data_IF_306457802157
#
_entry.id   IF_306457802157
#
_cell.length_a   1.000
_cell.length_b   1.000
_cell.length_c   1.000
_cell.angle_alpha   90.00
_cell.angle_beta   90.00
_cell.angle_gamma   90.00
#
_symmetry.space_group_name_H-M   'P 1'
#
loop_
_entity.id
_entity.type
_entity.pdbx_description
1 polymer ?
#
# COMPACT_ATOMS: atom_id res chain seq x y z
N UNK A 1 -40.75 16.09 26.92
CA UNK A 1 -39.48 15.28 27.61
C UNK A 1 -38.35 16.72 27.22
N UNK A 2 -37.65 16.27 27.93
CA UNK A 2 -36.26 17.32 28.55
C UNK A 2 -35.40 16.90 26.96
N UNK A 3 -34.75 18.08 26.26
CA UNK A 3 -33.93 18.47 25.21
C UNK A 3 -32.96 17.27 25.38
N UNK A 4 -32.09 17.05 26.10
CA UNK A 4 -30.89 16.50 26.89
C UNK A 4 -31.12 14.58 26.43
N UNK A 5 -32.62 14.55 27.05
CA UNK A 5 -32.81 13.12 26.82
C UNK A 5 -32.98 12.66 25.43
N UNK A 6 -34.01 13.14 24.79
CA UNK A 6 -34.51 13.13 23.56
C UNK A 6 -32.70 12.93 22.69
N UNK A 7 -31.96 13.76 22.46
CA UNK A 7 -30.68 14.10 21.95
C UNK A 7 -30.38 12.77 22.33
N UNK A 8 -30.05 12.66 23.27
CA UNK A 8 -29.22 11.12 23.69
C UNK A 8 -29.92 9.81 23.17
N UNK A 9 -31.57 9.59 23.27
CA UNK A 9 -31.98 8.50 22.37
C UNK A 9 -31.83 8.75 20.91
N UNK A 10 -32.02 9.95 20.14
CA UNK A 10 -31.76 9.69 19.07
C UNK A 10 -30.73 9.93 18.14
N UNK A 11 -29.13 9.54 19.89
CA UNK A 11 -27.70 9.79 19.27
C UNK A 11 -26.88 10.84 18.43
N UNK A 12 -27.48 11.82 19.03
CA UNK A 12 -27.41 12.91 18.06
C UNK A 12 -26.98 14.13 19.29
N UNK A 13 -26.40 15.40 19.21
CA UNK A 13 -26.38 16.65 20.04
C UNK A 13 -27.52 17.48 20.09
N UNK A 14 -27.68 18.25 21.38
CA UNK A 14 -28.70 18.91 21.50
C UNK A 14 -28.64 20.15 20.28
N UNK A 15 -27.50 20.86 19.92
CA UNK A 15 -27.52 21.82 19.15
C UNK A 15 -28.03 21.01 17.50
N UNK A 16 -27.77 20.11 17.21
CA UNK A 16 -28.33 19.62 15.72
C UNK A 16 -29.26 19.29 16.29
N UNK A 17 -30.12 18.43 16.99
CA UNK A 17 -31.67 18.45 16.97
C UNK A 17 -32.64 19.66 16.65
N UNK A 18 -32.07 20.68 18.03
CA UNK A 18 -32.22 22.02 17.73
C UNK A 18 -32.37 22.56 16.42
N UNK A 19 -31.36 22.60 15.47
CA UNK A 19 -31.33 23.56 14.17
C UNK A 19 -32.14 22.40 13.14
N UNK A 20 -32.42 20.81 13.23
CA UNK A 20 -33.34 20.43 12.33
C UNK A 20 -34.81 20.65 12.73
N UNK A 21 -35.33 20.65 14.16
CA UNK A 21 -36.42 21.38 14.38
C UNK A 21 -36.83 22.51 13.83
N UNK A 22 -35.99 23.48 14.23
CA UNK A 22 -36.25 24.52 13.47
C UNK A 22 -36.62 24.99 11.70
N UNK A 23 -36.14 23.59 10.70
CA UNK A 23 -36.23 23.45 9.69
C UNK A 23 -37.68 23.06 9.48
N UNK A 24 -38.65 22.80 10.58
CA UNK A 24 -40.12 22.46 10.30
C UNK A 24 -40.39 23.79 11.08
N UNK A 25 -39.85 24.96 11.43
CA UNK A 25 -40.99 25.62 12.35
C UNK A 25 -40.80 25.37 13.29
N UNK A 26 -40.09 25.07 14.27
CA UNK A 26 -40.15 25.33 15.55
C UNK A 26 -38.93 25.41 16.05
N UNK A 27 -38.92 26.80 16.57
CA UNK A 27 -38.10 27.37 17.38
C UNK A 27 -38.04 27.14 18.85
N UNK A 28 -36.61 26.37 19.03
CA UNK A 28 -36.32 26.49 20.89
C UNK A 28 -35.20 26.86 20.88
N UNK A 29 -34.54 26.92 22.55
CA UNK A 29 -33.49 27.76 22.81
C UNK A 29 -32.17 26.79 23.17
N UNK A 30 -31.33 26.97 22.59
CA UNK A 30 -29.94 25.99 22.75
C UNK A 30 -29.80 25.79 24.27
N UNK A 31 -30.43 25.99 25.29
CA UNK A 31 -30.19 26.12 26.62
C UNK A 31 -30.78 24.34 27.28
N UNK A 32 -30.22 23.52 28.08
CA UNK A 32 -30.32 22.05 28.07
C UNK A 32 -31.90 21.81 28.82
N UNK A 33 -32.73 22.42 29.05
CA UNK A 33 -33.85 22.92 30.35
C UNK A 33 -34.99 23.04 30.10
N UNK A 34 -35.38 22.77 28.93
CA UNK A 34 -36.43 22.95 27.90
C UNK A 34 -37.08 22.10 27.01
N UNK A 35 -38.60 21.27 27.86
CA UNK A 35 -39.19 20.08 27.63
C UNK A 35 -39.83 20.19 25.67
N UNK A 36 -39.92 19.13 25.34
CA UNK A 36 -40.31 19.20 24.30
C UNK A 36 -42.03 18.52 24.26
N UNK A 37 -42.87 19.15 23.64
CA UNK A 37 -44.01 18.28 23.88
C UNK A 37 -44.13 16.72 23.44
N UNK A 38 -45.17 16.28 23.17
CA UNK A 38 -45.66 14.53 22.48
C UNK A 38 -45.42 14.71 21.37
N UNK A 39 -46.06 16.02 20.75
CA UNK A 39 -46.18 16.23 19.27
C UNK A 39 -44.93 16.72 18.73
N UNK A 40 -43.85 17.44 19.49
CA UNK A 40 -42.40 18.18 18.68
C UNK A 40 -41.45 16.34 18.93
N UNK A 41 -41.95 15.62 20.25
CA UNK A 41 -41.22 14.13 20.07
C UNK A 41 -41.60 13.08 18.88
N UNK A 42 -42.48 13.79 18.52
CA UNK A 42 -42.92 12.41 17.25
C UNK A 42 -41.94 12.84 16.24
N UNK A 43 -42.26 14.39 15.84
CA UNK A 43 -41.67 15.14 14.96
C UNK A 43 -39.80 14.81 14.81
N UNK A 44 -39.64 15.17 15.72
CA UNK A 44 -37.86 14.85 16.08
C UNK A 44 -37.52 13.38 15.79
N UNK A 45 -38.69 11.76 16.08
CA UNK A 45 -38.14 10.69 15.87
C UNK A 45 -38.41 10.55 14.62
N UNK A 46 -39.58 10.94 13.22
CA UNK A 46 -39.44 11.01 12.40
C UNK A 46 -38.09 11.82 11.44
N UNK A 47 -37.44 12.54 12.00
CA UNK A 47 -36.63 13.43 11.55
C UNK A 47 -35.61 12.88 11.71
N UNK A 48 -34.84 11.72 12.57
CA UNK A 48 -34.22 10.92 13.07
C UNK A 48 -34.37 9.89 12.58
N UNK A 49 -35.48 9.05 12.41
CA UNK A 49 -35.49 7.92 11.56
C UNK A 49 -34.64 7.24 10.40
N UNK A 50 -33.97 6.27 10.43
CA UNK A 50 -33.27 5.83 9.57
C UNK A 50 -34.29 5.78 8.36
N UNK A 51 -33.80 6.56 7.30
CA UNK A 51 -34.80 6.25 5.92
C UNK A 51 -34.69 4.80 5.75
N UNK A 52 -36.29 4.57 5.76
CA UNK A 52 -36.60 2.60 5.48
C UNK A 52 -36.50 3.02 3.71
N UNK A 53 -35.97 2.20 3.13
CA UNK A 53 -36.43 1.86 1.73
C UNK A 53 -37.56 1.88 0.74
N UNK A 54 -37.62 2.20 -0.19
CA UNK A 54 -38.94 2.76 -1.00
C UNK A 54 -38.16 1.28 -2.09
N UNK A 55 -39.07 0.74 -2.78
CA UNK A 55 -38.86 -0.12 -3.49
C UNK A 55 -39.23 0.52 -4.60
N UNK A 56 -37.28 0.39 -5.06
CA UNK A 56 -36.99 0.82 -6.91
C UNK A 56 -38.23 0.31 -7.69
N UNK A 57 -38.63 1.06 -8.47
CA UNK A 57 -39.35 0.76 -10.18
C UNK A 57 -37.81 -0.66 -10.41
N UNK A 58 -38.76 -1.41 -11.23
CA UNK A 58 -38.05 -2.95 -12.26
C UNK A 58 -37.38 -1.92 -13.05
N UNK A 59 -36.56 -2.21 -13.56
CA UNK A 59 -35.48 -1.52 -14.87
C UNK A 59 -35.91 -1.64 -16.14
N UNK A 60 -36.05 -0.89 -16.64
CA UNK A 60 -36.84 -1.10 -18.11
C UNK A 60 -35.97 -1.88 -19.00
N UNK A 61 -35.98 -2.60 -19.89
CA UNK A 61 -35.01 -3.66 -20.87
C UNK A 61 -34.37 -2.71 -21.71
N UNK A 62 -32.79 -3.20 -20.75
CA UNK A 62 -31.85 -2.69 -21.82
C UNK A 62 -31.66 -2.81 -22.78
N UNK A 63 -31.55 -1.42 -24.03
CA UNK A 63 -31.22 -1.41 -25.20
C UNK A 63 -30.00 -1.86 -25.22
N UNK A 64 -29.46 -2.66 -25.70
CA UNK A 64 -27.88 -3.24 -26.19
C UNK A 64 -27.07 -2.03 -26.51
N UNK A 65 -26.05 -2.27 -25.61
CA UNK A 65 -24.93 -1.16 -26.30
C UNK A 65 -24.67 -1.19 -27.58
N UNK A 66 -24.82 0.52 -27.56
CA UNK A 66 -24.34 1.07 -28.97
C UNK A 66 -22.64 0.86 -29.31
N UNK A 67 -22.16 0.50 -30.31
CA UNK A 67 -20.48 0.58 -30.32
C UNK A 67 -19.99 2.16 -30.58
N UNK A 68 -19.12 2.28 -29.72
CA UNK A 68 -18.29 3.55 -29.79
C UNK A 68 -17.64 3.63 -30.49
N UNK A 69 -17.72 5.11 -31.25
CA UNK A 69 -17.31 5.54 -32.66
C UNK A 69 -15.78 4.93 -32.48
N UNK A 70 -15.42 5.03 -34.05
CA UNK A 70 -14.14 4.84 -34.20
C UNK A 70 -13.27 6.04 -34.47
N UNK A 71 -11.80 5.88 -33.85
CA UNK A 71 -11.61 7.53 -34.09
C UNK A 71 -11.11 7.67 -35.50
N UNK A 72 -10.99 9.10 -35.79
CA UNK A 72 -11.13 9.79 -36.94
C UNK A 72 -9.70 9.15 -37.92
N UNK A 73 -9.81 8.97 -38.82
CA UNK A 73 -8.79 8.72 -40.03
C UNK A 73 -7.94 9.69 -40.37
N UNK A 74 -6.68 9.93 -40.65
CA UNK A 74 -5.59 10.72 -41.33
C UNK A 74 -6.47 11.30 -43.01
N UNK A 75 -6.65 13.11 -42.71
CA UNK A 75 -6.73 13.22 -43.71
C UNK A 75 -5.81 13.04 -45.18
N UNK A 76 -6.35 12.84 -46.41
CA UNK A 76 -6.07 12.51 -47.23
C UNK A 76 -6.34 13.89 -47.95
N UNK A 77 -5.78 14.78 -49.23
CA UNK A 77 -6.13 15.60 -49.32
C UNK A 77 -6.77 15.16 -51.07
N UNK A 78 -7.79 15.65 -51.15
CA UNK A 78 -8.58 15.30 -52.72
C UNK A 78 -8.22 15.76 -53.37
N UNK A 79 -7.95 15.72 -54.56
CA UNK A 79 -7.63 16.35 -56.00
C UNK A 79 -9.32 16.26 -56.74
N UNK A 80 -9.17 17.63 -57.23
CA UNK A 80 -9.39 18.18 -58.25
C UNK A 80 -9.24 19.46 -59.44
N UNK A 81 -9.83 19.51 -60.79
CA UNK A 81 -9.64 18.89 -62.11
C UNK A 81 -8.92 19.86 -63.07
N UNK A 82 -8.29 18.72 -64.17
CA UNK A 82 -7.84 19.17 -65.32
C UNK A 82 -8.91 19.50 -66.25
N UNK A 83 -8.52 20.67 -66.81
CA UNK A 83 -8.69 20.54 -68.11
C UNK A 83 -7.59 22.01 -68.87
N UNK A 84 -7.09 21.36 -70.51
CA UNK A 84 -6.91 22.16 -71.02
C UNK A 84 -5.83 22.90 -71.58
N UNK A 85 -4.99 22.54 -72.42
CA UNK A 85 -4.56 23.23 -73.61
C UNK A 85 -4.37 24.80 -73.60
N UNK A 86 -3.45 25.13 -73.57
CA UNK A 86 -2.58 26.41 -74.56
C UNK A 86 -1.32 26.62 -74.74
N UNK A 87 -0.91 26.67 -75.74
CA UNK A 87 0.39 27.14 -76.60
C UNK A 87 0.40 28.03 -76.84
N UNK A 88 1.88 28.57 -77.03
CA UNK A 88 2.97 29.65 -76.71
C UNK A 88 3.31 30.55 -76.97
N UNK A 89 4.14 31.77 -76.28
CA UNK A 89 4.63 32.44 -77.11
C UNK A 89 6.17 32.13 -76.76
N UNK A 90 6.75 32.64 -78.12
CA UNK A 90 8.57 32.51 -78.40
C UNK A 90 8.88 33.13 -77.77
N UNK A 91 10.63 33.29 -77.73
CA UNK A 91 11.71 33.27 -76.88
C UNK A 91 12.64 34.67 -77.06
N UNK A 92 12.90 34.91 -76.17
CA UNK A 92 14.42 36.30 -76.16
C UNK A 92 15.35 35.78 -75.27
N UNK A 93 16.58 36.21 -75.74
CA UNK A 93 17.94 35.50 -75.88
C UNK A 93 18.85 35.71 -74.55
N UNK A 94 20.12 34.27 -74.65
CA UNK A 94 21.16 34.53 -73.62
C UNK A 94 21.94 35.83 -73.33
N UNK A 95 22.58 35.65 -72.39
CA UNK A 95 24.20 35.69 -72.30
C UNK A 95 24.88 34.35 -71.79
N UNK A 96 26.12 33.90 -72.67
CA UNK A 96 27.04 33.33 -72.22
C UNK A 96 27.59 33.43 -71.08
N UNK A 97 27.69 32.80 -69.83
CA UNK A 97 29.28 33.08 -69.23
C UNK A 97 30.02 32.04 -68.54
N UNK A 98 30.89 31.17 -69.51
CA UNK A 98 32.23 31.24 -68.91
C UNK A 98 32.34 30.42 -67.56
N UNK A 99 33.09 29.44 -67.41
CA UNK A 99 33.44 28.86 -65.97
C UNK A 99 34.63 29.88 -65.66
N UNK A 100 35.11 29.68 -64.08
CA UNK A 100 36.03 29.41 -63.09
C UNK A 100 35.85 29.46 -61.95
N UNK A 101 36.72 28.70 -60.71
CA UNK A 101 37.06 27.59 -60.70
C UNK A 101 36.35 27.04 -59.15
N UNK A 102 37.21 25.75 -59.11
CA UNK A 102 37.04 25.25 -57.94
C UNK A 102 37.18 25.87 -56.55
N UNK A 103 36.68 25.92 -55.47
CA UNK A 103 37.36 26.01 -54.21
C UNK A 103 38.11 25.27 -53.08
N UNK A 104 39.25 25.79 -52.89
CA UNK A 104 40.21 24.42 -52.18
C UNK A 104 39.37 24.18 -50.97
N UNK A 105 40.17 23.24 -50.39
CA UNK A 105 39.14 22.56 -49.27
C UNK A 105 39.22 23.05 -47.81
N UNK A 106 38.30 23.21 -46.86
CA UNK A 106 38.38 23.79 -45.92
C UNK A 106 39.01 23.21 -45.03
N UNK A 107 39.68 23.72 -43.91
CA UNK A 107 40.34 23.22 -43.05
C UNK A 107 39.60 22.65 -42.18
N UNK A 108 39.97 20.99 -42.07
CA UNK A 108 39.37 19.96 -40.94
C UNK A 108 39.35 21.11 -39.30
N UNK A 109 38.34 20.01 -38.95
CA UNK A 109 37.56 20.97 -37.28
C UNK A 109 38.76 20.61 -36.68
N UNK A 110 38.99 21.36 -35.57
CA UNK A 110 39.99 20.84 -34.38
C UNK A 110 39.32 19.97 -33.13
N UNK A 111 39.64 19.12 -32.87
CA UNK A 111 39.59 18.37 -31.96
C UNK A 111 38.82 19.27 -30.53
N UNK A 112 37.25 19.30 -30.41
CA UNK A 112 37.10 20.17 -29.06
C UNK A 112 37.58 19.11 -28.04
N UNK A 113 38.54 20.08 -26.20
CA UNK A 113 38.82 19.17 -25.44
C UNK A 113 37.52 18.16 -25.22
N UNK A 114 37.51 16.91 -25.25
CA UNK A 114 36.68 16.02 -24.13
C UNK A 114 37.34 16.08 -23.05
N UNK A 115 36.67 17.01 -22.16
CA UNK A 115 36.47 17.04 -20.62
C UNK A 115 35.87 16.34 -20.18
N UNK A 116 36.51 15.29 -20.04
CA UNK A 116 36.08 13.96 -19.24
C UNK A 116 34.99 14.22 -18.13
N UNK A 117 33.84 13.41 -18.74
CA UNK A 117 32.87 12.89 -18.31
C UNK A 117 33.41 11.27 -17.89
N UNK A 118 34.64 11.31 -16.96
CA UNK A 118 34.60 10.02 -16.28
C UNK A 118 33.77 10.41 -15.06
N UNK A 119 32.75 10.16 -14.88
CA UNK A 119 32.11 9.37 -13.39
C UNK A 119 32.88 8.43 -13.47
N UNK A 120 33.55 8.51 -12.32
CA UNK A 120 34.49 7.22 -11.85
C UNK A 120 33.46 5.98 -11.05
N UNK A 121 33.03 5.45 -12.54
CA UNK A 121 32.66 4.10 -12.29
C UNK A 121 33.68 3.41 -11.73
N UNK A 122 33.37 3.59 -10.33
CA UNK A 122 34.54 2.80 -9.10
C UNK A 122 34.03 1.45 -9.53
N UNK A 123 35.44 0.40 -9.06
CA UNK A 123 34.95 -0.73 -9.87
C UNK A 123 34.11 -1.28 -8.82
N UNK A 124 33.17 -2.01 -9.19
CA UNK A 124 32.85 -2.23 -8.40
C UNK A 124 32.89 -3.69 -7.27
N UNK A 125 32.61 -3.38 -5.30
CA UNK A 125 33.56 -3.46 -5.05
C UNK A 125 33.47 -5.42 -4.91
N UNK A 126 34.69 -6.26 -4.72
CA UNK A 126 34.83 -7.25 -4.70
C UNK A 126 33.24 -8.02 -3.96
N UNK A 127 32.33 -9.60 -4.51
CA UNK A 127 31.50 -9.40 -3.96
C UNK A 127 31.82 -10.31 -2.32
N UNK A 128 30.88 -8.85 -1.78
CA UNK A 128 31.18 -9.31 -0.20
C UNK A 128 30.32 -9.88 0.20
N UNK A 129 30.71 -11.42 1.30
CA UNK A 129 30.08 -12.38 2.05
C UNK A 129 28.34 -11.51 2.37
N UNK A 130 27.53 -12.16 1.70
CA UNK A 130 25.85 -11.89 2.22
C UNK A 130 26.00 -12.97 3.57
N UNK A 131 25.53 -11.95 4.53
CA UNK A 131 24.68 -12.55 5.55
C UNK A 131 23.22 -12.92 5.82
N UNK A 132 23.03 -13.97 6.66
CA UNK A 132 21.76 -14.47 6.97
C UNK A 132 21.01 -13.09 7.33
N UNK A 133 19.98 -12.99 7.26
CA UNK A 133 19.24 -11.80 7.76
C UNK A 133 17.66 -12.19 7.41
N UNK A 134 16.79 -11.40 8.71
CA UNK A 134 15.45 -11.91 9.13
C UNK A 134 14.81 -11.75 8.28
N UNK A 135 13.34 -12.80 7.64
CA UNK A 135 12.10 -12.79 6.95
C UNK A 135 11.50 -11.45 7.31
N UNK A 136 10.80 -10.66 6.29
CA UNK A 136 9.60 -9.47 6.43
C UNK A 136 8.55 -10.37 5.99
N UNK A 137 7.44 -10.20 6.76
CA UNK A 137 6.34 -10.91 7.04
C UNK A 137 5.54 -10.42 6.80
N UNK A 138 3.99 -9.98 5.85
CA UNK A 138 3.19 -9.51 5.98
C UNK A 138 1.80 -10.26 6.14
N UNK A 139 1.16 -9.71 7.19
CA UNK A 139 0.03 -10.63 7.61
C UNK A 139 -1.51 -10.37 6.91
N UNK A 140 -1.82 -11.13 6.09
CA UNK A 140 -3.10 -10.99 5.17
C UNK A 140 -3.98 -11.52 5.57
N UNK A 141 -5.36 -10.94 5.02
CA UNK A 141 -7.25 -11.98 5.39
C UNK A 141 -7.99 -10.51 5.67
N UNK A 142 -9.01 -11.34 5.76
CA UNK A 142 -10.02 -10.87 5.86
C UNK A 142 -10.50 -9.52 7.05
N UNK A 143 -11.13 -8.59 6.88
CA UNK A 143 -11.98 -8.06 8.07
C UNK A 143 -11.88 -9.39 9.22
N UNK A 144 -11.58 -8.75 10.66
CA UNK A 144 -12.15 -9.80 11.77
C UNK A 144 -11.82 -11.47 11.56
N UNK A 145 -10.80 -11.62 10.89
CA UNK A 145 -10.23 -12.78 10.98
C UNK A 145 -8.79 -12.86 11.95
N UNK A 146 -9.27 -11.88 12.95
CA UNK A 146 -7.90 -11.72 14.10
C UNK A 146 -6.32 -11.48 13.69
N UNK A 147 -6.23 -10.94 12.36
CA UNK A 147 -4.80 -10.63 11.97
C UNK A 147 -3.88 -9.46 12.84
N UNK A 148 -5.08 -8.42 13.47
CA UNK A 148 -4.52 -7.54 14.62
C UNK A 148 -4.43 -8.57 16.31
N UNK A 149 -4.85 -9.36 16.09
CA UNK A 149 -5.26 -10.60 17.55
C UNK A 149 -4.23 -10.85 17.42
N UNK A 150 -3.26 -11.54 16.66
CA UNK A 150 -2.53 -12.20 16.20
C UNK A 150 -1.05 -12.29 16.48
N UNK A 151 -0.98 -10.66 15.46
CA UNK A 151 -0.04 -9.64 15.68
C UNK A 151 0.12 -9.45 17.51
N UNK A 152 -0.74 -9.12 18.27
CA UNK A 152 -0.72 -8.46 19.24
C UNK A 152 -0.43 -10.06 20.38
N UNK A 153 -0.62 -11.11 20.43
CA UNK A 153 -0.04 -12.11 20.57
C UNK A 153 1.24 -12.49 20.58
N UNK A 154 1.73 -12.53 19.22
CA UNK A 154 3.43 -12.39 19.02
C UNK A 154 3.88 -11.31 19.43
N UNK A 155 3.70 -10.16 19.89
CA UNK A 155 4.46 -9.35 20.31
C UNK A 155 4.41 -8.84 21.64
N UNK A 156 3.53 -10.08 22.31
CA UNK A 156 3.10 -10.04 23.63
C UNK A 156 2.60 -8.63 24.56
N UNK A 157 1.41 -8.02 23.39
CA UNK A 157 0.81 -6.49 23.44
C UNK A 157 -0.53 -6.28 23.64
N UNK A 158 -0.96 -5.36 23.86
CA UNK A 158 -2.70 -5.61 23.13
C UNK A 158 -2.46 -3.87 22.10
N UNK A 159 -2.61 -3.84 21.47
CA UNK A 159 -2.85 -2.69 20.49
C UNK A 159 -4.39 -2.94 20.17
N UNK A 160 -4.97 -3.90 19.69
CA UNK A 160 -6.37 -4.08 19.12
C UNK A 160 -7.32 -3.78 20.27
N UNK A 161 -7.08 -3.74 22.01
CA UNK A 161 -7.93 -2.85 22.86
C UNK A 161 -8.05 -1.53 23.04
N UNK A 162 -6.41 -0.68 22.12
CA UNK A 162 -6.28 0.43 21.74
C UNK A 162 -6.87 1.33 20.66
N UNK A 163 -6.80 0.92 19.87
CA UNK A 163 -7.14 1.56 18.39
C UNK A 163 -8.60 1.52 18.46
N UNK A 164 -8.75 3.06 17.84
CA UNK A 164 -10.16 3.40 17.47
C UNK A 164 -11.23 2.26 16.62
N UNK A 165 -12.27 1.89 17.50
CA UNK A 165 -13.00 0.86 17.12
C UNK A 165 -12.29 -0.70 16.46
N UNK A 166 -11.02 -1.35 17.48
CA UNK A 166 -10.47 -2.25 17.05
C UNK A 166 -10.21 -2.95 15.92
N UNK A 167 -9.95 -1.60 15.04
CA UNK A 167 -9.27 -2.40 13.94
C UNK A 167 -7.80 -1.42 13.11
N UNK A 168 -6.87 -2.28 12.84
CA UNK A 168 -5.93 -1.45 12.23
C UNK A 168 -5.99 -0.73 11.24
N UNK A 169 -5.65 0.94 11.50
CA UNK A 169 -5.81 1.86 10.32
C UNK A 169 -4.74 2.46 9.36
N UNK A 170 -3.48 1.81 10.14
CA UNK A 170 -2.23 2.35 9.26
C UNK A 170 -1.26 0.90 9.30
N UNK A 171 -0.17 0.89 8.71
CA UNK A 171 0.40 -0.13 8.51
C UNK A 171 2.01 -0.07 9.30
N UNK A 172 1.72 -0.74 10.71
CA UNK A 172 2.70 -1.43 11.53
C UNK A 172 3.64 -2.24 10.80
N UNK A 173 5.32 -1.79 11.11
CA UNK A 173 5.93 -2.56 11.10
C UNK A 173 6.66 -2.76 12.44
N UNK A 174 7.01 -3.69 12.97
CA UNK A 174 7.85 -4.18 14.09
C UNK A 174 8.16 -5.46 14.38
N UNK A 175 9.06 -5.73 15.14
CA UNK A 175 10.06 -7.09 14.93
C UNK A 175 9.78 -7.98 16.61
N UNK A 176 9.52 -9.30 16.27
CA UNK A 176 9.55 -10.32 16.78
C UNK A 176 10.48 -11.11 17.11
N UNK A 177 11.04 -11.61 17.97
CA UNK A 177 12.15 -12.64 18.68
C UNK A 177 12.12 -14.12 18.81
N UNK A 178 11.74 -15.03 18.19
CA UNK A 178 11.88 -16.29 18.38
C UNK A 178 12.69 -17.25 18.33
N UNK A 179 13.57 -17.96 19.40
CA UNK A 179 14.45 -18.72 19.21
C UNK A 179 15.87 -18.51 18.81
N UNK A 180 15.99 -17.52 19.08
CA UNK A 180 16.67 -16.34 18.78
C UNK A 180 16.94 -15.92 17.08
N UNK A 181 15.98 -16.23 16.54
CA UNK A 181 15.80 -15.92 15.59
C UNK A 181 14.81 -14.31 15.36
N UNK A 182 14.85 -13.32 14.30
CA UNK A 182 14.08 -12.47 14.27
C UNK A 182 13.12 -12.83 13.13
N UNK A 183 12.18 -12.05 13.15
CA UNK A 183 11.26 -12.13 12.49
C UNK A 183 10.67 -10.52 12.29
N UNK A 184 10.68 -9.78 11.09
CA UNK A 184 10.33 -8.66 11.07
C UNK A 184 8.52 -9.09 10.33
N UNK A 185 7.65 -8.08 10.63
CA UNK A 185 6.11 -8.32 10.71
C UNK A 185 5.64 -7.26 10.21
N UNK A 186 4.79 -7.06 8.95
CA UNK A 186 4.09 -5.79 8.45
C UNK A 186 2.76 -6.12 8.38
N UNK A 187 2.25 -5.07 9.43
CA UNK A 187 0.87 -5.14 9.85
C UNK A 187 -0.11 -4.48 8.64
N UNK A 188 -0.93 -5.36 7.92
CA UNK A 188 -1.64 -4.38 6.99
C UNK A 188 -3.24 -4.15 7.16
N UNK A 189 -3.36 -3.15 6.94
CA UNK A 189 -5.45 -2.92 7.55
C UNK A 189 -6.04 -3.95 6.41
N UNK A 190 -7.24 -4.42 6.81
CA UNK A 190 -8.03 -5.28 6.46
C UNK A 190 -9.13 -4.60 5.03
N UNK A 191 -9.17 -3.55 5.83
CA UNK A 191 -10.82 -3.01 4.93
C UNK A 191 -10.50 -2.60 3.33
N UNK A 192 -11.46 -2.70 2.50
CA UNK A 192 -11.29 -2.65 1.21
C UNK A 192 -10.82 -1.32 0.99
N UNK A 193 -11.07 -0.35 1.73
CA UNK A 193 -10.54 1.18 1.12
C UNK A 193 -8.81 0.85 1.06
N UNK A 194 -8.02 -0.04 1.81
CA UNK A 194 -6.88 -0.04 2.02
C UNK A 194 -6.11 -0.98 0.81
N UNK A 195 -6.84 -1.51 -0.31
CA UNK A 195 -6.05 -2.58 -0.98
C UNK A 195 -4.78 -1.98 -1.67
N UNK A 196 -4.51 -0.81 -2.05
CA UNK A 196 -3.16 -0.62 -1.91
C UNK A 196 -2.37 -0.45 -1.66
N UNK A 197 -2.33 -0.59 -0.04
CA UNK A 197 -1.68 -1.02 1.29
C UNK A 197 -1.38 -2.53 1.07
N UNK A 198 -2.39 -3.47 0.95
CA UNK A 198 -2.20 -5.12 0.86
C UNK A 198 -1.37 -5.16 -0.73
N UNK A 199 -1.13 -4.75 -1.61
CA UNK A 199 0.00 -4.85 -2.96
C UNK A 199 0.76 -4.13 -2.50
N UNK A 200 1.23 -3.03 -1.41
CA UNK A 200 2.36 -2.94 -1.08
C UNK A 200 2.93 -3.53 -0.35
N UNK A 201 2.32 -4.27 0.84
CA UNK A 201 2.87 -4.99 1.90
C UNK A 201 3.02 -6.18 1.09
N UNK A 202 2.59 -7.05 0.15
CA UNK A 202 3.17 -8.14 -0.47
C UNK A 202 4.65 -7.47 -1.06
N UNK A 203 4.75 -6.72 -1.97
CA UNK A 203 5.62 -6.41 -2.62
C UNK A 203 7.19 -5.83 -1.88
N UNK A 204 7.33 -5.59 -0.83
CA UNK A 204 8.36 -6.13 0.32
C UNK A 204 8.20 -6.68 0.94
N UNK A 205 7.53 -7.70 0.89
CA UNK A 205 7.81 -8.79 2.01
C UNK A 205 8.53 -10.13 1.57
N UNK A 206 8.78 -11.17 2.12
CA UNK A 206 9.80 -12.06 2.12
C UNK A 206 8.43 -13.48 2.30
N UNK A 207 8.12 -13.05 3.25
CA UNK A 207 6.28 -14.19 3.35
C UNK A 207 5.24 -13.70 3.41
N UNK A 208 4.25 -14.64 3.03
CA UNK A 208 2.87 -13.63 3.40
C UNK A 208 1.81 -14.86 4.17
N UNK A 209 1.85 -14.52 5.33
CA UNK A 209 0.96 -15.09 6.31
C UNK A 209 -0.32 -15.15 5.87
N UNK A 210 -1.51 -15.93 5.39
CA UNK A 210 -2.82 -15.72 5.14
C UNK A 210 -3.67 -15.82 6.34
N UNK A 211 -4.25 -14.99 7.08
CA UNK A 211 -4.90 -15.35 8.22
C UNK A 211 -6.77 -16.01 7.97
N UNK A 212 -7.15 -16.59 7.76
CA UNK A 212 -8.65 -17.32 7.56
C UNK A 212 -8.79 -17.99 8.75
N UNK A 213 -10.46 -17.16 9.32
CA UNK A 213 -11.31 -17.59 10.56
C UNK A 213 -11.56 -19.21 10.08
N UNK A 214 -11.51 -20.02 11.30
CA UNK A 214 -12.24 -21.47 11.14
C UNK A 214 -13.83 -21.65 10.84
N UNK A 215 -14.46 -20.50 11.45
CA UNK A 215 -15.49 -20.65 11.47
C UNK A 215 -16.40 -19.11 10.30
N UNK A 216 -15.60 -18.88 9.61
CA UNK A 216 -16.10 -18.06 8.47
C UNK A 216 -15.82 -18.93 7.10
N UNK A 217 -14.64 -18.78 7.28
CA UNK A 217 -13.44 -19.15 6.13
C UNK A 217 -13.51 -18.40 5.28
N UNK A 218 -13.20 -18.81 3.51
CA UNK A 218 -12.53 -18.12 2.61
C UNK A 218 -13.79 -17.04 1.98
N UNK A 219 -13.39 -15.63 2.31
CA UNK A 219 -14.13 -14.60 1.67
C UNK A 219 -13.72 -13.72 1.04
N UNK A 220 -14.23 -12.90 0.45
CA UNK A 220 -14.02 -11.75 -1.21
C UNK A 220 -12.40 -11.10 -0.57
N UNK A 221 -12.15 -10.68 0.66
CA UNK A 221 -10.87 -9.73 1.06
C UNK A 221 -9.77 -11.25 1.04
N UNK A 222 -9.81 -12.04 1.24
CA UNK A 222 -9.13 -13.32 1.44
C UNK A 222 -8.51 -13.90 -0.04
N UNK A 223 -9.77 -13.89 -1.18
CA UNK A 223 -8.92 -13.79 -2.42
C UNK A 223 -8.54 -12.59 -3.04
N UNK A 224 -9.09 -11.77 -2.39
CA UNK A 224 -8.02 -10.10 -3.28
C UNK A 224 -6.79 -10.38 -1.94
N UNK A 225 -6.31 -10.65 -1.36
CA UNK A 225 -5.08 -11.18 -0.65
C UNK A 225 -4.00 -12.22 -1.19
N UNK A 226 -4.76 -13.46 -1.61
CA UNK A 226 -4.45 -14.50 -2.31
C UNK A 226 -3.70 -14.09 -3.46
N UNK A 227 -4.53 -13.51 -4.56
CA UNK A 227 -4.34 -12.37 -5.64
C UNK A 227 -3.17 -11.75 -5.76
N UNK A 228 -3.16 -10.53 -4.51
CA UNK A 228 -2.03 -10.11 -4.08
C UNK A 228 -0.52 -10.48 -4.10
N UNK A 229 -0.39 -11.85 -3.26
CA UNK A 229 0.39 -12.22 -2.84
C UNK A 229 1.07 -13.47 -3.94
N UNK A 230 0.10 -14.23 -4.89
CA UNK A 230 0.51 -14.25 -5.99
C UNK A 230 1.12 -13.47 -7.20
N UNK A 231 0.57 -12.25 -7.06
CA UNK A 231 1.42 -11.48 -8.32
C UNK A 231 2.67 -11.08 -7.90
N UNK A 232 2.70 -10.96 -6.29
CA UNK A 232 3.91 -10.79 -6.19
C UNK A 232 5.09 -12.13 -5.86
N UNK A 233 4.75 -13.00 -6.26
CA UNK A 233 5.42 -14.22 -6.31
C UNK A 233 5.78 -14.47 -4.51
N UNK A 234 5.00 -14.23 -3.53
CA UNK A 234 5.47 -14.55 -2.33
C UNK A 234 5.01 -15.54 -1.90
N UNK A 235 5.99 -16.63 -1.26
CA UNK A 235 5.31 -17.55 -0.49
C UNK A 235 4.12 -17.47 0.47
N UNK A 236 2.99 -18.08 0.37
CA UNK A 236 2.15 -18.29 1.13
C UNK A 236 2.15 -19.18 2.34
N UNK A 237 1.42 -18.84 3.38
CA UNK A 237 1.34 -19.96 4.84
C UNK A 237 -0.18 -19.30 5.08
N UNK A 238 -0.60 -20.57 5.05
CA UNK A 238 -1.91 -20.10 5.95
C UNK A 238 -2.60 -20.51 7.14
N UNK A 239 -2.67 -19.48 8.22
CA UNK A 239 -3.00 -19.67 9.61
C UNK A 239 -4.60 -19.48 9.66
N UNK A 240 -4.95 -20.91 9.95
CA UNK A 240 -6.21 -21.06 10.05
C UNK A 240 -6.94 -20.76 11.83
N UNK A 241 -6.81 -19.75 11.80
CA UNK A 241 -7.77 -19.05 13.13
C UNK A 241 -9.16 -19.16 13.80
N UNK A 242 -9.36 -18.96 15.26
CA UNK A 242 -10.25 -19.13 15.84
C UNK A 242 -10.76 -20.77 15.74
N UNK A 243 -9.76 -21.68 16.02
CA UNK A 243 -10.15 -22.83 16.11
C UNK A 243 -10.44 -23.10 17.67
N UNK A 244 -10.68 -22.08 18.89
CA UNK A 244 -11.03 -22.37 19.81
C UNK A 244 -12.80 -22.05 20.20
N UNK A 245 -12.95 -21.76 18.93
CA UNK A 245 -14.39 -21.74 18.56
C UNK A 245 -15.70 -22.96 18.27
N UNK A 246 -16.29 -23.30 19.14
CA UNK A 246 -17.33 -24.73 18.85
C UNK A 246 -17.81 -24.76 17.36
N UNK A 247 -17.78 -23.27 16.78
CA UNK A 247 -18.00 -24.02 15.14
C UNK A 247 -17.40 -23.54 14.50
N UNK A 248 -15.89 -24.33 14.64
CA UNK A 248 -14.51 -23.68 14.25
C UNK A 248 -14.31 -25.02 13.09
N UNK A 249 -14.83 -25.07 11.87
CA UNK A 249 -13.81 -26.09 11.17
C UNK A 249 -13.18 -26.13 9.94
N UNK A 250 -11.37 -27.04 10.70
CA UNK A 250 -10.29 -26.67 9.83
C UNK A 250 -10.41 -27.26 8.54
N UNK A 251 -11.37 -28.07 8.59
CA UNK A 251 -11.88 -28.90 7.13
C UNK A 251 -12.30 -27.90 6.27
N UNK A 252 -13.22 -27.66 6.57
CA UNK A 252 -14.29 -26.81 5.36
C UNK A 252 -12.92 -25.66 5.04
N UNK A 253 -12.17 -25.09 5.63
CA UNK A 253 -11.35 -24.11 5.24
C UNK A 253 -10.14 -24.51 4.08
N UNK A 254 -9.81 -25.27 4.45
CA UNK A 254 -8.77 -26.55 3.50
C UNK A 254 -9.70 -26.66 2.60
N UNK A 255 -10.50 -27.18 2.59
CA UNK A 255 -11.72 -27.41 0.96
C UNK A 255 -11.70 -26.26 0.48
N UNK A 256 -11.72 -24.95 0.86
CA UNK A 256 -12.12 -23.95 0.21
C UNK A 256 -10.92 -23.55 -0.38
N UNK A 257 -9.90 -23.44 0.80
CA UNK A 257 -8.41 -22.96 -0.37
C UNK A 257 -8.73 -23.83 -0.91
N UNK A 258 -8.23 -25.04 -1.31
CA UNK A 258 -7.73 -25.52 -2.51
C UNK A 258 -8.67 -25.03 -3.70
N UNK A 259 -9.80 -25.25 -3.60
CA UNK A 259 -10.48 -24.42 -4.62
C UNK A 259 -9.95 -23.22 -4.99
N UNK A 260 -9.60 -22.28 -4.15
CA UNK A 260 -8.80 -20.92 -4.80
C UNK A 260 -7.81 -21.23 -5.32
N UNK A 261 -6.76 -22.35 -5.40
CA UNK A 261 -5.89 -23.09 -5.96
C UNK A 261 -4.51 -23.03 -4.74
N UNK A 262 -4.75 -22.90 -3.66
CA UNK A 262 -3.76 -22.89 -2.05
C UNK A 262 -4.64 -24.56 -1.89
N UNK A 263 -3.80 -25.45 -1.99
CA UNK A 263 -4.09 -27.18 -1.95
C UNK A 263 -3.02 -27.03 -0.43
N UNK A 264 -3.27 -27.63 -0.02
CA UNK A 264 -2.79 -27.84 1.54
C UNK A 264 -1.58 -28.97 1.49
N UNK A 265 -0.61 -29.15 2.47
CA UNK A 265 0.29 -29.90 2.03
C UNK A 265 0.07 -31.35 2.50
N UNK A 266 -0.81 -31.65 3.13
CA UNK A 266 -1.38 -32.60 4.02
C UNK A 266 -2.21 -33.57 3.11
N UNK A 267 -2.46 -32.64 1.56
CA UNK A 267 -3.23 -33.09 0.85
C UNK A 267 -2.60 -33.48 -0.81
N UNK A 268 -1.33 -33.13 -0.28
CA UNK A 268 -0.12 -33.48 -1.32
C UNK A 268 0.26 -32.10 -2.12
N UNK A 269 -0.26 -31.10 -1.70
CA UNK A 269 -0.03 -29.62 -2.38
C UNK A 269 1.36 -28.93 -1.51
N UNK A 270 1.72 -27.80 -2.30
CA UNK A 270 2.22 -26.84 -1.30
C UNK A 270 1.93 -25.41 -0.58
N UNK A 271 1.09 -25.85 0.04
CA UNK A 271 0.65 -24.61 0.95
C UNK A 271 1.04 -25.52 2.46
N UNK A 272 1.96 -24.90 3.47
CA UNK A 272 1.72 -24.85 4.78
C UNK A 272 0.52 -24.02 5.42
N UNK A 273 -0.60 -25.41 6.35
CA UNK A 273 -1.95 -24.67 6.88
C UNK A 273 -1.05 -25.14 8.03
N UNK A 274 -1.45 -24.11 9.15
CA UNK A 274 -1.07 -23.59 10.40
C UNK A 274 -2.52 -23.63 11.39
N UNK A 275 -3.20 -24.61 11.94
CA UNK A 275 -4.46 -24.43 12.57
C UNK A 275 -3.91 -23.54 14.13
N UNK A 276 -4.39 -22.70 14.34
CA UNK A 276 -4.13 -21.24 15.20
C UNK A 276 -5.21 -20.98 16.21
N UNK A 277 -4.94 -20.78 17.56
CA UNK A 277 -6.26 -19.69 18.02
C UNK A 277 -4.67 -18.67 18.06
N UNK A 278 -5.51 -17.70 18.14
CA UNK A 278 -4.43 -15.87 17.85
C UNK A 278 -4.88 -15.60 19.73
N UNK A 279 -6.00 -16.11 20.28
CA UNK A 279 -6.22 -15.61 21.84
C UNK A 279 -5.87 -16.28 22.83
N UNK A 280 -6.21 -18.22 22.76
CA UNK A 280 -4.85 -19.24 23.35
C UNK A 280 -3.42 -18.70 23.20
N UNK A 281 -3.52 -18.69 22.25
CA UNK A 281 -1.59 -19.02 21.61
C UNK A 281 -1.72 -20.43 20.64
N UNK A 282 -2.72 -20.99 21.26
CA UNK A 282 -1.87 -22.26 20.40
C UNK A 282 -1.92 -22.26 18.85
N UNK A 283 -1.06 -22.93 18.67
CA UNK A 283 -0.44 -23.65 17.75
C UNK A 283 0.38 -22.07 16.99
N UNK A 284 0.75 -21.21 17.49
CA UNK A 284 0.88 -19.57 17.41
C UNK A 284 2.37 -20.17 17.10
N UNK A 285 3.15 -20.81 17.98
CA UNK A 285 4.44 -21.50 18.21
C UNK A 285 5.39 -21.84 17.02
N UNK A 286 3.81 -23.09 16.04
CA UNK A 286 4.54 -23.70 15.29
C UNK A 286 3.92 -22.83 13.57
N UNK A 287 3.36 -21.60 14.20
CA UNK A 287 3.48 -20.56 12.72
C UNK A 287 4.71 -20.08 12.80
N UNK A 288 5.08 -19.87 13.37
CA UNK A 288 6.59 -19.15 14.10
C UNK A 288 7.56 -20.11 13.59
N UNK A 289 7.28 -21.20 13.49
CA UNK A 289 8.22 -22.49 13.00
C UNK A 289 8.21 -22.41 11.56
N UNK A 290 7.16 -22.34 11.39
CA UNK A 290 6.81 -22.69 9.84
C UNK A 290 7.66 -21.65 8.65
N UNK A 291 7.09 -20.40 9.40
CA UNK A 291 7.44 -18.91 8.47
C UNK A 291 9.21 -19.11 9.13
N UNK A 292 10.10 -19.41 10.16
CA UNK A 292 11.52 -19.41 9.58
C UNK A 292 11.82 -20.58 9.25
N UNK A 293 11.63 -21.33 8.81
CA UNK A 293 11.67 -22.83 8.43
C UNK A 293 11.53 -22.64 6.61
N UNK A 294 10.65 -22.08 5.96
CA UNK A 294 10.29 -21.18 4.89
C UNK A 294 11.23 -20.28 4.25
N UNK A 295 11.82 -19.60 5.43
CA UNK A 295 12.69 -17.98 5.57
C UNK A 295 13.82 -18.88 4.85
N UNK A 296 14.32 -20.04 5.68
CA UNK A 296 15.74 -20.79 5.29
C UNK A 296 16.01 -21.61 3.92
N UNK A 297 14.65 -22.06 3.83
CA UNK A 297 14.47 -22.62 2.09
C UNK A 297 15.36 -21.84 0.81
N UNK A 298 14.26 -20.12 1.46
CA UNK A 298 14.66 -19.00 0.47
C UNK A 298 16.00 -18.67 0.81
N UNK A 299 16.88 -19.05 1.53
CA UNK A 299 18.36 -18.47 1.30
C UNK A 299 18.15 -16.70 1.67
N UNK A 300 17.22 -16.19 2.90
CA UNK A 300 17.83 -15.13 2.72
C UNK A 300 18.62 -14.28 2.93
N UNK A 301 19.44 -13.76 2.30
CA UNK A 301 20.42 -13.11 2.20
C UNK A 301 20.70 -11.81 2.08
N UNK A 302 21.74 -10.74 2.87
CA UNK A 302 21.46 -9.86 2.68
C UNK A 302 23.19 -9.28 2.80
N UNK A 303 23.54 -7.67 2.11
CA UNK A 303 25.20 -7.71 2.47
C UNK A 303 24.87 -6.63 3.59
N UNK A 304 25.03 -6.65 4.16
CA UNK A 304 25.10 -5.64 5.75
C UNK A 304 26.10 -4.02 5.11
N UNK A 305 27.21 -4.15 4.87
CA UNK A 305 28.49 -3.46 4.14
C UNK A 305 27.91 -2.82 2.90
N UNK A 306 26.79 -3.12 1.93
CA UNK A 306 26.74 -2.50 0.92
C UNK A 306 25.85 -1.04 1.83
N UNK A 307 26.10 0.18 0.24
CA UNK A 307 25.15 0.90 0.11
C UNK A 307 23.71 0.89 0.86
N UNK A 308 23.21 1.81 1.92
CA UNK A 308 21.81 1.26 3.03
C UNK A 308 20.70 1.60 1.71
N UNK A 309 19.95 0.90 1.48
CA UNK A 309 18.69 0.58 0.92
C UNK A 309 17.37 -0.07 1.30
N UNK A 310 16.49 0.49 1.21
CA UNK A 310 15.30 -0.34 1.54
C UNK A 310 13.79 0.61 0.88
N UNK A 311 12.80 0.46 1.84
CA UNK A 311 11.24 0.60 1.00
C UNK A 311 10.76 1.51 2.31
N UNK A 312 9.85 2.66 1.84
CA UNK A 312 8.99 3.21 2.79
C UNK A 312 7.62 2.85 3.09
N UNK A 313 7.25 1.83 3.40
CA UNK A 313 6.32 1.56 4.53
C UNK A 313 5.05 2.43 4.43
N UNK A 314 5.14 3.07 5.27
CA UNK A 314 4.38 4.65 5.65
C UNK A 314 5.08 5.69 5.95
N UNK A 315 4.28 6.73 5.51
CA UNK A 315 4.38 8.37 5.95
C UNK A 315 3.98 9.17 6.47
N UNK A 316 4.63 10.00 7.73
CA UNK A 316 3.15 10.50 7.92
C UNK A 316 3.81 11.87 8.51
N UNK A 317 2.95 13.25 8.83
CA UNK A 317 3.43 14.45 9.68
C UNK A 317 3.20 14.57 11.02
N UNK A 318 4.22 14.05 11.49
CA UNK A 318 3.82 14.43 13.39
C UNK A 318 4.10 16.11 13.61
N UNK A 319 3.07 16.73 14.05
CA UNK A 319 3.23 18.07 14.63
C UNK A 319 4.27 18.27 15.28
N UNK A 320 4.88 17.63 16.52
CA UNK A 320 5.97 17.98 17.41
C UNK A 320 7.68 17.75 16.49
N UNK A 321 7.40 16.31 15.63
CA UNK A 321 8.57 15.88 15.28
C UNK A 321 8.80 16.36 13.62
N UNK A 322 7.61 16.85 12.87
CA UNK A 322 7.82 16.95 11.56
C UNK A 322 7.60 15.45 10.73
N UNK A 323 8.48 15.55 9.60
CA UNK A 323 8.03 14.57 8.65
C UNK A 323 8.64 13.12 9.35
N UNK A 324 8.06 12.29 9.06
CA UNK A 324 8.13 10.76 9.99
C UNK A 324 8.27 9.61 8.38
N UNK A 325 8.78 8.68 8.53
CA UNK A 325 8.62 7.50 7.41
C UNK A 325 8.95 6.45 7.87
N UNK A 326 8.11 5.60 8.06
CA UNK A 326 8.43 4.27 8.60
C UNK A 326 9.40 3.36 7.32
N UNK A 327 10.55 2.48 7.46
CA UNK A 327 11.07 1.99 6.14
C UNK A 327 11.44 0.70 7.22
N UNK A 328 11.38 -0.24 5.86
CA UNK A 328 12.52 -1.75 6.05
C UNK A 328 13.47 -1.42 5.08
N UNK A 329 14.91 -1.49 5.74
CA UNK A 329 16.08 -1.82 5.44
C UNK A 329 16.53 -3.23 4.43
N UNK A 330 16.82 -2.98 3.10
CA UNK A 330 16.69 -4.28 2.35
C UNK A 330 18.27 -4.72 2.44
N UNK A 331 19.28 -4.01 2.18
CA UNK A 331 20.69 -3.69 2.31
C UNK A 331 21.42 -2.18 2.71
N UNK A 332 22.61 -3.45 3.04
CA UNK A 332 23.45 -2.22 4.26
C UNK A 332 22.86 -1.89 5.40
N UNK A 333 23.54 -0.70 6.41
CA UNK A 333 23.15 -0.60 7.49
C UNK A 333 22.87 0.86 7.46
N UNK A 334 22.50 1.33 8.07
CA UNK A 334 21.24 3.14 7.86
C UNK A 334 21.60 2.82 9.32
N UNK A 335 22.58 3.87 9.61
CA UNK A 335 22.95 4.90 10.66
C UNK A 335 22.03 6.32 10.75
N UNK A 336 22.23 7.01 12.08
CA UNK A 336 22.12 8.21 12.17
C UNK A 336 22.81 9.20 11.59
N UNK A 337 22.73 10.34 11.05
CA UNK A 337 23.05 11.11 10.31
C UNK A 337 23.98 10.95 8.87
N UNK A 338 22.94 9.27 8.40
CA UNK A 338 23.18 9.27 6.71
C UNK A 338 22.58 10.55 6.28
N UNK A 339 22.52 10.27 5.29
CA UNK A 339 21.66 11.45 4.04
C UNK A 339 20.89 10.64 3.26
N UNK A 340 20.04 10.58 3.64
CA UNK A 340 18.87 9.61 2.91
C UNK A 340 18.02 10.30 1.79
N UNK A 341 17.47 9.63 0.75
CA UNK A 341 17.23 10.39 -0.31
C UNK A 341 16.01 9.39 -0.87
N UNK A 342 14.93 9.43 -1.29
CA UNK A 342 13.57 9.20 -0.87
C UNK A 342 12.84 9.59 -1.65
N UNK A 343 12.32 9.06 -3.23
CA UNK A 343 11.71 10.27 -4.09
C UNK A 343 12.27 11.52 -4.06
N UNK A 344 11.32 12.33 -3.85
CA UNK A 344 11.44 14.03 -3.90
C UNK A 344 11.92 14.33 -2.91
N UNK A 345 11.44 13.81 -1.23
CA UNK A 345 12.18 13.62 -0.06
C UNK A 345 13.57 12.89 0.07
N UNK A 346 14.45 14.20 0.75
CA UNK A 346 15.85 13.93 1.18
C UNK A 346 16.16 14.50 2.78
N UNK A 347 16.99 14.31 3.01
CA UNK A 347 17.18 14.83 4.39
C UNK A 347 18.58 14.13 5.29
N UNK A 348 19.21 14.54 5.81
CA UNK A 348 20.16 14.27 7.53
C UNK A 348 19.17 13.31 7.97
N UNK A 349 19.45 12.39 8.64
CA UNK A 349 18.53 11.31 9.64
C UNK A 349 18.89 11.95 10.75
N UNK A 350 18.08 12.39 11.68
CA UNK A 350 17.85 13.55 12.84
C UNK A 350 18.10 11.84 14.34
N UNK A 351 17.39 11.23 13.82
CA UNK A 351 16.67 9.82 14.70
C UNK A 351 16.45 8.90 13.96
N UNK A 352 16.90 7.62 14.48
CA UNK A 352 16.11 6.54 14.03
C UNK A 352 15.44 5.73 15.45
N UNK A 353 14.14 5.31 15.29
CA UNK A 353 13.28 4.78 16.32
C UNK A 353 13.16 3.56 15.79
N UNK A 354 13.18 2.32 16.70
CA UNK A 354 12.28 1.45 16.73
C UNK A 354 10.60 1.27 16.87
N UNK A 355 10.64 0.09 16.92
CA UNK A 355 8.68 -0.37 16.82
C UNK A 355 8.05 -0.23 18.16
N UNK A 356 9.29 -0.09 18.89
CA UNK A 356 8.84 0.33 20.70
C UNK A 356 8.98 2.35 20.49
N UNK A 357 9.30 2.76 20.06
CA UNK A 357 9.63 4.44 20.02
C UNK A 357 11.02 4.57 20.41
N UNK A 358 12.21 3.39 21.10
CA UNK A 358 13.27 3.44 21.72
C UNK A 358 13.96 3.96 20.17
N UNK A 359 14.98 5.00 20.33
CA UNK A 359 16.11 5.27 19.87
C UNK A 359 17.22 4.48 19.54
N UNK A 360 17.25 4.46 18.20
CA UNK A 360 18.56 3.33 17.97
C UNK A 360 19.78 4.04 16.83
N UNK A 361 21.04 3.25 16.86
CA UNK A 361 21.65 4.05 16.47
C UNK A 361 22.27 3.57 14.99
N UNK A 362 21.54 2.35 14.52
CA UNK A 362 21.76 1.94 13.22
C UNK A 362 20.35 0.25 13.18
N UNK A 363 20.24 0.31 12.43
CA UNK A 363 19.35 -0.54 11.49
C UNK A 363 19.95 -1.30 9.82
N UNK A 364 20.46 -2.71 10.62
CA UNK A 364 20.84 -3.28 9.62
C UNK A 364 19.17 -3.94 8.53
N UNK A 365 19.70 -4.69 7.66
CA UNK A 365 18.99 -5.51 6.27
C UNK A 365 18.14 -6.33 7.92
N UNK A 366 16.60 -6.08 7.07
CA UNK A 366 15.65 -6.77 7.71
C UNK A 366 14.85 -6.10 8.63
N UNK A 367 15.34 -4.91 9.37
CA UNK A 367 14.93 -4.20 10.26
C UNK A 367 14.01 -3.01 9.41
N UNK A 368 12.73 -2.77 10.64
CA UNK A 368 12.01 -2.16 10.24
C UNK A 368 11.86 -0.59 11.33
N UNK A 369 12.40 0.79 10.76
CA UNK A 369 12.57 1.77 11.71
C UNK A 369 11.75 2.99 11.37
N UNK A 370 11.86 3.79 12.17
CA UNK A 370 11.22 5.09 11.86
C UNK A 370 12.20 6.19 11.56
N UNK A 371 12.60 7.07 10.46
CA UNK A 371 13.08 7.97 10.36
C UNK A 371 12.61 9.19 10.77
N UNK A 372 13.42 9.70 10.96
CA UNK A 372 13.20 11.51 11.28
C UNK A 372 14.50 12.58 10.97
N UNK A 373 14.07 13.27 10.13
CA UNK A 373 14.68 14.63 9.83
C UNK A 373 14.90 14.67 8.08
N UNK A 374 13.70 14.18 7.37
CA UNK A 374 13.36 14.48 5.83
C UNK A 374 12.52 15.91 5.35
N UNK A 375 13.17 16.28 4.84
CA UNK A 375 12.36 17.56 3.78
C UNK A 375 11.26 17.70 3.81
N UNK A 376 10.84 16.74 3.40
CA UNK A 376 8.71 16.49 3.29
C UNK A 376 8.45 14.88 3.60
N UNK A 377 7.39 14.57 3.90
CA UNK A 377 6.70 13.44 4.10
C UNK A 377 7.24 12.22 2.72
N UNK A 378 7.32 11.58 2.83
CA UNK A 378 8.32 10.51 1.52
C UNK A 378 6.68 9.74 0.30
N UNK A 379 6.73 9.53 -0.33
CA UNK A 379 5.87 8.59 -0.82
C UNK A 379 6.07 6.74 -0.12
N UNK A 380 4.80 6.47 0.41
CA UNK A 380 4.54 5.09 0.58
C UNK A 380 4.20 4.23 -0.29
N UNK A 381 5.93 3.17 -0.43
CA UNK A 381 6.27 2.19 -1.46
C UNK A 381 7.37 2.76 -2.09
N UNK A 382 8.01 4.04 -1.83
CA UNK A 382 9.22 4.46 -2.67
C UNK A 382 10.54 3.82 -2.11
N UNK A 383 10.86 3.48 -2.84
CA UNK A 383 12.74 3.64 -2.68
C UNK A 383 13.32 4.22 -2.19
N UNK A 384 14.35 3.86 -0.63
CA UNK A 384 15.28 4.82 -0.47
C UNK A 384 16.84 4.51 -0.39
N UNK A 385 17.95 5.51 -1.06
CA UNK A 385 18.91 5.28 -0.75
C UNK A 385 19.68 6.22 -0.14
N UNK A 386 20.82 5.99 0.71
CA UNK A 386 21.67 6.32 1.17
C UNK A 386 22.90 7.17 0.20
N UNK A 387 23.46 8.74 -0.12
CA UNK A 387 24.37 9.06 -0.25
C UNK A 387 25.42 8.99 0.05
N UNK A 388 26.69 8.60 -0.16
CA UNK A 388 27.87 9.17 0.61
C UNK A 388 27.79 10.64 0.72
N UNK A 389 28.55 11.32 1.37
CA UNK A 389 28.45 12.54 2.42
C UNK A 389 28.64 13.32 1.11
N UNK A 390 27.65 14.58 1.40
CA UNK A 390 27.79 15.89 0.29
C UNK A 390 28.63 16.93 0.41
#
# INVERSE_FOLDING_TARGET
MQLHKVAKELNTTVGELVDRLATRGIKKRKHSFENLSEEEYKIAKELFAPAQAKPEPAPAPTRAPTPAPPPPAPKIPKAEPTPKKIEPPRPTPMPKQTAAPAPAPAPSPKPEPKVAQQVLEKPAPPPRPKVPRPPVVTILGHVDHGKTTLLDYIRKTRVAAGEAGGITQSIGAYQAEYKNKKITFIDTPGHKAFANMRARGAQVTDIAVLVVAADDGVMEQTREAISHARAAKVPIIVAINKIDKPTASVQRVKEQLAREGLTPEDWGGDIITVPISAITGQGVDELLEMILLVAELQELKADPQAPPSGVVIESSLDATRGPLATVIVKEGTLRERDVMLVGTAYGRIRALLDDRGRRVSEAGPGSAVQVLGLSDVPGAGERFEVLPDL
#
